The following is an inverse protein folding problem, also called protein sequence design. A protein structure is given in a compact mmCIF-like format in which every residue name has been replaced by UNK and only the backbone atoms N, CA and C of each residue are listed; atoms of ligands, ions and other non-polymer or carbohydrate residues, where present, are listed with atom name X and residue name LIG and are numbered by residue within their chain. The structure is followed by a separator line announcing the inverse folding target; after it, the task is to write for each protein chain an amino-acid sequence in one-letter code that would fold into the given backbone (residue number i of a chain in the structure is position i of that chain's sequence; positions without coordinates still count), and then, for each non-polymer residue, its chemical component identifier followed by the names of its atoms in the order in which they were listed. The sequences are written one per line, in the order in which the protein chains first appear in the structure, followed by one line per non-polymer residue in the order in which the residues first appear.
data_IF_837593733243
#
_entry.id   IF_837593733243
#
_cell.length_a   1.000
_cell.length_b   1.000
_cell.length_c   1.000
_cell.angle_alpha   90.00
_cell.angle_beta   90.00
_cell.angle_gamma   90.00
#
_symmetry.space_group_name_H-M   'P 1'
#
loop_
_entity.id
_entity.type
_entity.pdbx_description
1 polymer ?
#
# COMPACT_ATOMS: atom_id res chain seq x y z
N UNK A 1 -9.81 -6.81 -21.65
CA UNK A 1 -9.35 -5.56 -22.37
C UNK A 1 -8.11 -6.11 -21.92
N UNK A 2 -7.07 -5.30 -23.33
CA UNK A 2 -5.65 -5.43 -23.00
C UNK A 2 -4.79 -4.05 -22.55
N UNK A 3 -3.51 -3.68 -22.12
CA UNK A 3 -3.02 -2.84 -21.63
C UNK A 3 -2.82 -1.75 -22.68
N UNK A 4 -2.54 -1.84 -24.23
CA UNK A 4 -2.06 -0.89 -24.38
C UNK A 4 -4.05 -0.11 -25.42
N UNK A 5 -4.93 -0.97 -24.96
CA UNK A 5 -6.03 -0.26 -24.65
C UNK A 5 -6.72 0.66 -23.50
N UNK A 6 -5.71 0.10 -22.56
CA UNK A 6 -5.65 1.13 -21.37
C UNK A 6 -5.20 2.74 -21.22
N UNK A 7 -4.30 2.14 -22.18
CA UNK A 7 -3.03 3.45 -22.86
C UNK A 7 -4.20 4.45 -22.99
N UNK A 8 -4.62 3.99 -24.51
CA UNK A 8 -5.11 4.54 -24.68
C UNK A 8 -6.34 5.61 -24.76
N UNK A 9 -6.64 5.45 -23.33
CA UNK A 9 -7.31 5.84 -22.42
C UNK A 9 -6.92 7.28 -22.05
N UNK A 10 -5.78 7.14 -21.72
CA UNK A 10 -5.00 8.62 -21.74
C UNK A 10 -5.01 10.06 -22.69
N UNK A 11 -5.65 10.76 -22.47
CA UNK A 11 -5.79 11.50 -23.37
C UNK A 11 -4.65 12.28 -23.74
N UNK A 12 -4.43 12.67 -25.29
CA UNK A 12 -3.10 13.63 -25.96
C UNK A 12 -3.48 15.11 -24.73
N UNK A 13 -2.42 15.92 -24.90
CA UNK A 13 -2.15 17.30 -24.30
C UNK A 13 -3.43 17.95 -24.94
N UNK A 14 -4.47 18.53 -24.78
CA UNK A 14 -5.42 19.23 -24.62
C UNK A 14 -6.45 18.79 -25.55
N UNK A 15 -6.79 17.16 -25.49
CA UNK A 15 -7.71 16.78 -25.64
C UNK A 15 -8.48 16.29 -24.16
N UNK A 16 -10.18 16.11 -24.60
CA UNK A 16 -10.96 15.25 -23.62
C UNK A 16 -10.91 14.02 -23.02
N UNK A 17 -11.15 13.62 -22.00
CA UNK A 17 -11.47 12.08 -21.76
C UNK A 17 -12.59 11.74 -22.97
N UNK A 18 -12.17 10.17 -23.04
CA UNK A 18 -13.45 9.69 -23.57
C UNK A 18 -14.25 9.22 -22.52
N UNK A 19 -14.83 9.54 -22.01
CA UNK A 19 -15.48 9.23 -20.61
C UNK A 19 -16.24 7.72 -20.87
N UNK A 20 -16.72 7.51 -22.34
CA UNK A 20 -17.70 6.25 -22.86
C UNK A 20 -16.77 5.37 -22.61
N UNK A 21 -15.36 5.30 -23.23
CA UNK A 21 -14.75 4.49 -23.30
C UNK A 21 -14.02 3.84 -22.12
N UNK A 22 -13.69 5.23 -20.57
CA UNK A 22 -13.49 5.08 -19.85
C UNK A 22 -14.38 3.44 -18.97
N UNK A 23 -15.75 4.25 -19.10
CA UNK A 23 -16.70 2.97 -18.62
C UNK A 23 -16.71 1.35 -19.19
N UNK A 24 -16.49 1.52 -20.68
CA UNK A 24 -16.62 0.56 -21.49
C UNK A 24 -15.29 -0.24 -20.48
N UNK A 25 -14.49 0.46 -20.36
CA UNK A 25 -12.86 -0.13 -19.41
C UNK A 25 -13.09 -0.92 -18.32
N UNK A 26 -13.69 -0.18 -17.40
CA UNK A 26 -14.11 -0.39 -16.30
C UNK A 26 -15.51 -0.23 -16.46
N UNK A 27 -16.76 -1.42 -16.09
CA UNK A 27 -17.97 -1.71 -15.81
C UNK A 27 -18.09 -1.57 -14.59
N UNK A 28 -17.41 -1.10 -13.51
CA UNK A 28 -17.58 -0.90 -12.60
C UNK A 28 -18.09 0.48 -12.21
N UNK A 29 -17.42 1.54 -13.14
CA UNK A 29 -17.76 2.78 -13.14
C UNK A 29 -19.20 3.35 -13.41
N UNK A 30 -19.96 1.78 -14.05
CA UNK A 30 -21.55 2.67 -14.47
C UNK A 30 -22.00 2.68 -13.11
N UNK A 31 -21.77 1.85 -12.18
CA UNK A 31 -22.30 1.85 -10.50
C UNK A 31 -21.83 3.35 -9.64
N UNK A 32 -21.11 4.07 -10.24
CA UNK A 32 -20.48 5.16 -9.80
C UNK A 32 -21.96 6.14 -10.07
N UNK A 33 -22.81 5.87 -11.31
CA UNK A 33 -23.49 6.95 -11.78
C UNK A 33 -24.78 6.95 -11.22
N UNK A 34 -24.71 6.07 -9.88
CA UNK A 34 -26.50 5.64 -8.95
C UNK A 34 -25.72 6.03 -7.64
N UNK A 35 -24.56 5.94 -6.91
CA UNK A 35 -23.53 6.12 -6.07
C UNK A 35 -24.38 7.20 -5.49
N UNK A 36 -24.65 7.91 -4.54
CA UNK A 36 -25.09 9.00 -3.67
C UNK A 36 -23.61 9.37 -2.56
N UNK A 37 -23.34 10.84 -2.37
CA UNK A 37 -22.29 11.03 -1.43
C UNK A 37 -23.14 11.92 -0.41
N UNK A 38 -22.22 12.46 0.41
CA UNK A 38 -22.31 13.62 1.49
C UNK A 38 -22.65 14.75 0.97
N UNK A 39 -23.65 15.22 0.41
CA UNK A 39 -23.98 17.04 -0.18
C UNK A 39 -22.79 18.21 0.58
N UNK A 40 -22.62 17.71 2.02
CA UNK A 40 -21.88 18.57 2.81
C UNK A 40 -20.10 18.43 1.76
N UNK A 41 -19.76 17.69 1.82
CA UNK A 41 -18.40 17.26 1.04
C UNK A 41 -18.47 16.69 -0.46
N UNK A 42 -19.36 16.70 -1.25
CA UNK A 42 -19.60 16.73 -2.55
C UNK A 42 -21.29 17.33 -2.83
N UNK A 43 -21.16 18.43 -2.92
CA UNK A 43 -21.86 19.54 -3.62
C UNK A 43 -22.27 19.42 -5.24
N UNK A 44 -21.45 18.31 -6.04
CA UNK A 44 -21.73 18.03 -7.24
C UNK A 44 -22.83 16.38 -7.50
N UNK A 45 -22.94 15.72 -6.60
CA UNK A 45 -23.97 14.80 -6.22
C UNK A 45 -23.11 13.51 -6.19
N UNK A 46 -23.69 12.64 -7.24
CA UNK A 46 -22.79 11.33 -8.05
C UNK A 46 -21.31 11.12 -7.87
N UNK A 47 -20.65 9.71 -7.09
CA UNK A 47 -19.61 9.01 -7.28
C UNK A 47 -19.47 9.79 -8.86
N UNK A 48 -19.84 9.48 -10.19
CA UNK A 48 -19.23 9.31 -11.33
C UNK A 48 -19.39 11.28 -11.94
N UNK A 49 -20.07 11.94 -11.46
CA UNK A 49 -19.81 13.40 -11.13
C UNK A 49 -19.01 13.79 -10.72
N UNK A 50 -18.52 13.71 -9.68
CA UNK A 50 -16.70 13.99 -8.87
C UNK A 50 -15.55 13.27 -9.65
N UNK A 51 -15.97 12.11 -9.95
CA UNK A 51 -15.05 10.99 -10.65
C UNK A 51 -14.44 11.62 -11.92
N UNK A 52 -15.73 12.38 -13.09
CA UNK A 52 -15.55 13.60 -14.48
C UNK A 52 -14.62 14.38 -13.96
N UNK A 53 -15.26 15.10 -12.87
CA UNK A 53 -14.49 16.41 -12.60
C UNK A 53 -13.17 16.51 -11.97
N UNK A 54 -12.89 15.28 -11.27
CA UNK A 54 -11.40 15.39 -10.79
C UNK A 54 -10.26 14.90 -11.93
N UNK A 55 -10.81 14.26 -13.18
CA UNK A 55 -9.92 14.11 -14.32
C UNK A 55 -9.95 15.02 -15.04
N UNK A 56 -11.12 15.38 -15.18
CA UNK A 56 -10.60 16.80 -15.69
C UNK A 56 -9.86 18.18 -15.24
N UNK A 57 -10.32 17.97 -13.68
CA UNK A 57 -8.79 18.73 -13.15
C UNK A 57 -7.37 18.65 -12.89
N UNK A 58 -7.24 17.33 -13.18
CA UNK A 58 -5.95 16.67 -13.02
C UNK A 58 -5.08 16.93 -14.63
N UNK A 59 -6.03 16.98 -15.11
CA UNK A 59 -5.54 16.96 -16.78
C UNK A 59 -5.63 18.78 -16.85
N UNK A 60 -6.09 19.31 -16.36
CA UNK A 60 -5.73 20.62 -15.78
C UNK A 60 -4.73 21.37 -15.77
N UNK A 61 -3.80 20.27 -14.66
CA UNK A 61 -3.07 20.83 -13.66
C UNK A 61 -1.56 20.87 -14.34
N UNK A 62 -1.26 22.19 -14.61
CA UNK A 62 0.41 21.78 -14.74
C UNK A 62 1.56 20.88 -14.82
N UNK A 63 1.72 20.36 -12.84
CA UNK A 63 2.10 19.62 -12.97
C UNK A 63 1.87 18.06 -13.74
N UNK A 64 1.05 17.60 -13.72
CA UNK A 64 0.46 16.83 -14.75
C UNK A 64 0.47 16.97 -16.33
N UNK A 65 0.77 18.04 -16.75
CA UNK A 65 0.76 18.50 -18.24
C UNK A 65 3.23 18.10 -18.33
N UNK A 66 3.19 18.50 -17.10
CA UNK A 66 4.67 18.37 -17.02
C UNK A 66 5.45 16.88 -16.89
N UNK A 67 4.68 16.02 -16.63
CA UNK A 67 5.00 15.04 -15.90
C UNK A 67 4.93 13.84 -17.28
N UNK A 68 5.93 13.15 -17.35
CA UNK A 68 6.20 11.87 -17.74
C UNK A 68 5.27 11.05 -18.60
N UNK A 69 5.00 10.73 -19.67
CA UNK A 69 4.20 9.77 -20.12
C UNK A 69 3.35 8.85 -19.24
N UNK A 70 4.29 7.95 -18.32
CA UNK A 70 4.21 7.01 -17.58
C UNK A 70 3.71 7.47 -16.69
N UNK A 71 4.32 8.52 -15.96
CA UNK A 71 3.69 9.26 -14.62
C UNK A 71 2.23 9.33 -14.88
N UNK A 72 1.84 10.49 -16.23
CA UNK A 72 0.60 10.31 -16.87
C UNK A 72 -0.50 9.38 -16.71
N UNK A 73 0.00 8.22 -17.17
CA UNK A 73 -0.57 7.25 -17.50
C UNK A 73 -1.15 6.80 -15.80
N UNK A 74 0.00 6.33 -15.09
CA UNK A 74 -0.18 6.08 -13.56
C UNK A 74 -1.61 6.72 -12.64
N UNK A 75 -1.11 8.51 -12.89
CA UNK A 75 -2.15 9.27 -12.00
C UNK A 75 -3.34 9.42 -12.52
N UNK A 76 -3.32 9.53 -14.21
CA UNK A 76 -4.85 9.59 -14.78
C UNK A 76 -5.64 8.22 -14.70
N UNK A 77 -5.30 7.25 -14.85
CA UNK A 77 -5.77 5.70 -14.30
C UNK A 77 -6.30 5.45 -12.18
N UNK A 78 -5.22 6.22 -11.34
CA UNK A 78 -5.74 6.52 -10.48
C UNK A 78 -6.96 7.10 -10.32
N UNK A 79 -6.92 8.74 -10.38
CA UNK A 79 -7.45 9.35 -11.18
C UNK A 79 -9.24 8.88 -11.25
N UNK A 80 -9.56 8.10 -12.32
CA UNK A 80 -10.45 7.13 -12.86
C UNK A 80 -10.73 6.10 -12.03
N UNK A 81 -10.04 5.48 -10.93
CA UNK A 81 -10.48 4.42 -10.19
C UNK A 81 -9.92 4.83 -8.52
N UNK A 82 -10.19 5.76 -8.28
CA UNK A 82 -9.76 6.13 -6.98
C UNK A 82 -11.19 5.88 -5.85
N UNK A 83 -12.17 6.26 -6.61
CA UNK A 83 -13.53 5.87 -5.78
C UNK A 83 -14.06 4.93 -6.47
N UNK A 84 -14.00 3.88 -7.44
CA UNK A 84 -14.56 2.95 -7.79
C UNK A 84 -15.54 1.88 -6.83
N UNK A 85 -14.53 1.37 -5.92
CA UNK A 85 -15.41 0.90 -4.55
C UNK A 85 -16.37 2.08 -3.93
N UNK A 86 -16.48 2.76 -4.01
CA UNK A 86 -17.88 3.46 -3.22
C UNK A 86 -19.10 3.07 -3.28
N UNK A 87 -19.18 2.67 -4.58
CA UNK A 87 -20.65 2.10 -4.35
C UNK A 87 -21.06 0.76 -3.52
N UNK A 88 -20.21 -0.23 -3.53
CA UNK A 88 -19.92 -1.86 -2.58
C UNK A 88 -19.23 -1.24 -0.94
N UNK A 89 -19.54 -0.01 -1.32
CA UNK A 89 -19.14 0.55 1.00
C UNK A 89 -19.82 1.26 0.87
N UNK A 90 -20.63 2.14 0.43
CA UNK A 90 -22.22 3.22 0.87
C UNK A 90 -22.63 2.61 1.96
N UNK A 91 -22.64 3.33 2.80
CA UNK A 91 -23.38 3.10 4.25
C UNK A 91 -24.47 4.57 4.19
N UNK A 92 -25.82 4.31 4.81
CA UNK A 92 -26.37 5.73 5.14
C UNK A 92 -26.97 5.18 6.76
N UNK A 93 -26.69 5.67 7.43
CA UNK A 93 -26.86 5.92 8.70
C UNK A 93 -28.53 6.21 8.89
N UNK A 94 -29.14 5.16 9.64
CA UNK A 94 -30.73 5.22 9.99
C UNK A 94 -31.42 6.39 10.21
N UNK A 95 -31.00 6.94 11.57
CA UNK A 95 -31.46 7.86 12.17
C UNK A 95 -31.00 9.40 11.46
N UNK A 96 -29.59 9.50 10.85
CA UNK A 96 -29.20 10.76 10.69
C UNK A 96 -29.78 11.42 9.05
N UNK A 97 -29.76 10.20 7.80
CA UNK A 97 -29.24 10.03 6.38
C UNK A 97 -28.01 9.97 6.40
N UNK A 98 -27.21 10.69 7.25
CA UNK A 98 -25.64 10.68 6.68
C UNK A 98 -25.05 9.60 5.90
N UNK A 99 -24.30 9.75 4.65
CA UNK A 99 -23.66 9.10 3.93
C UNK A 99 -22.44 8.60 4.33
N UNK A 100 -21.98 7.31 4.00
CA UNK A 100 -20.74 7.35 4.24
C UNK A 100 -19.77 6.36 3.48
N UNK A 101 -18.75 5.90 3.10
CA UNK A 101 -17.96 5.16 2.39
C UNK A 101 -16.75 4.68 3.01
N UNK A 102 -17.06 4.19 4.62
CA UNK A 102 -15.63 2.99 5.00
C UNK A 102 -15.22 2.31 4.24
N UNK A 103 -13.74 2.82 4.23
CA UNK A 103 -12.78 1.80 3.49
C UNK A 103 -12.60 1.44 2.08
N UNK A 104 -13.56 2.32 1.52
CA UNK A 104 -13.89 2.81 -0.18
C UNK A 104 -12.35 2.61 -0.81
N UNK A 105 -10.97 3.29 -0.38
CA UNK A 105 -9.66 3.42 -0.52
C UNK A 105 -9.37 2.19 -0.46
N UNK A 106 -9.27 1.48 0.28
CA UNK A 106 -8.55 -0.04 0.49
C UNK A 106 -9.31 -0.87 -0.02
N UNK A 107 -10.92 -0.91 -0.54
CA UNK A 107 -11.59 -2.00 -0.91
C UNK A 107 -11.21 -1.54 -2.65
N UNK A 108 -11.12 -0.23 -2.77
CA UNK A 108 -10.81 0.68 -4.64
C UNK A 108 -9.25 -0.02 -4.74
N UNK A 109 -8.41 0.08 -4.29
CA UNK A 109 -7.15 -0.45 -4.81
C UNK A 109 -7.37 -1.69 -4.56
N UNK A 110 -7.84 -3.13 -3.85
CA UNK A 110 -7.73 -4.11 -4.33
C UNK A 110 -9.11 -4.77 -5.61
N UNK A 111 -9.73 -3.69 -5.88
CA UNK A 111 -10.89 -4.14 -6.93
C UNK A 111 -10.29 -3.39 -8.52
N UNK A 112 -9.50 -2.07 -8.12
CA UNK A 112 -8.62 -1.70 -9.45
C UNK A 112 -7.41 -2.66 -9.71
N UNK A 113 -6.46 -3.29 -8.92
CA UNK A 113 -5.82 -4.25 -8.91
C UNK A 113 -5.99 -5.21 -9.74
N UNK A 114 -7.51 -6.01 -9.29
CA UNK A 114 -8.11 -7.57 -9.89
C UNK A 114 -8.07 -6.94 -11.96
N UNK A 115 -9.18 -5.33 -11.55
CA UNK A 115 -9.60 -5.22 -13.28
C UNK A 115 -8.03 -4.62 -13.73
N UNK A 116 -6.84 -4.07 -13.31
CA UNK A 116 -5.68 -4.13 -14.20
C UNK A 116 -4.49 -4.47 -14.05
N UNK A 117 -5.05 -6.31 -13.60
CA UNK A 117 -4.86 -7.29 -13.42
C UNK A 117 -4.53 -7.92 -14.85
N UNK A 118 -6.26 -8.40 -15.25
CA UNK A 118 -6.60 -8.85 -16.09
C UNK A 118 -6.92 -8.46 -17.70
N UNK A 119 -6.28 -6.94 -17.31
CA UNK A 119 -6.23 -5.84 -18.22
C UNK A 119 -4.64 -5.91 -18.97
N UNK A 120 -3.84 -6.90 -18.20
CA UNK A 120 -2.67 -7.10 -18.54
C UNK A 120 -1.30 -6.05 -17.92
N UNK A 121 -1.79 -5.09 -17.13
CA UNK A 121 -0.97 -3.80 -16.31
C UNK A 121 0.30 -4.76 -16.08
N UNK A 122 1.44 -3.74 -16.27
CA UNK A 122 2.26 -4.57 -15.57
C UNK A 122 2.27 -4.54 -14.35
N UNK A 123 3.45 -5.07 -13.52
CA UNK A 123 3.37 -5.21 -11.96
C UNK A 123 3.51 -3.49 -11.77
N UNK A 124 4.68 -2.94 -11.85
CA UNK A 124 5.23 -2.13 -11.23
C UNK A 124 4.26 -0.91 -11.42
N UNK A 125 3.48 -0.62 -13.05
CA UNK A 125 2.68 0.03 -13.16
C UNK A 125 1.41 0.01 -11.64
N UNK A 126 0.78 -1.48 -12.01
CA UNK A 126 -0.46 -1.55 -11.62
C UNK A 126 -0.09 -1.81 -9.93
N UNK A 127 0.76 -2.05 -9.50
CA UNK A 127 0.89 -1.61 -8.08
C UNK A 127 1.20 -0.26 -7.65
N UNK A 128 1.56 0.83 -8.34
CA UNK A 128 1.50 1.85 -8.31
C UNK A 128 0.18 2.60 -8.26
N UNK A 129 -0.56 2.46 -9.39
CA UNK A 129 -1.63 2.92 -9.46
C UNK A 129 -2.79 2.54 -8.17
N UNK A 130 -2.44 1.15 -7.70
CA UNK A 130 -3.17 0.52 -6.38
C UNK A 130 -3.01 1.07 -5.85
N UNK A 131 -1.52 1.60 -5.43
CA UNK A 131 -1.06 2.54 -4.38
C UNK A 131 -1.88 3.80 -3.68
N UNK A 132 -1.45 4.68 -4.65
CA UNK A 132 -2.07 5.62 -5.04
C UNK A 132 -3.87 5.84 -4.51
N UNK A 133 -4.59 5.07 -5.28
CA UNK A 133 -5.67 4.73 -4.88
C UNK A 133 -6.09 4.54 -3.56
N UNK A 134 -5.43 3.80 -2.90
CA UNK A 134 -5.33 3.33 -1.18
C UNK A 134 -4.60 4.44 -0.33
N UNK A 135 -4.33 5.63 -0.69
CA UNK A 135 -3.83 6.52 0.43
C UNK A 135 -4.29 7.80 -0.23
N UNK A 136 -4.47 8.06 -1.27
CA UNK A 136 -5.33 9.71 -2.02
C UNK A 136 -6.09 10.47 -1.28
N UNK A 137 -6.62 10.19 -0.38
CA UNK A 137 -7.55 11.24 0.96
C UNK A 137 -5.65 11.42 2.06
N UNK A 138 -4.98 10.91 2.17
CA UNK A 138 -4.20 11.13 3.51
C UNK A 138 -3.64 12.49 3.26
N UNK A 139 -3.37 12.66 2.73
CA UNK A 139 -2.87 14.30 2.42
C UNK A 139 -3.73 15.26 2.45
N UNK A 140 -5.08 15.33 2.41
CA UNK A 140 -5.83 15.71 3.23
C UNK A 140 -5.79 16.19 4.53
N UNK A 141 -5.50 14.94 5.54
CA UNK A 141 -5.34 15.41 6.55
C UNK A 141 -4.23 14.89 7.31
N UNK A 142 -2.90 14.71 6.41
CA UNK A 142 -1.59 14.70 7.19
C UNK A 142 -1.16 15.44 8.23
N UNK A 143 -1.02 17.09 7.92
CA UNK A 143 -0.63 17.96 8.85
C UNK A 143 -1.80 18.16 10.05
N UNK A 144 -2.78 18.41 9.78
CA UNK A 144 -3.78 18.61 10.77
C UNK A 144 -4.56 17.39 11.41
N UNK A 145 -4.62 16.65 10.86
CA UNK A 145 -5.43 15.29 11.47
C UNK A 145 -4.59 13.65 11.61
N UNK A 146 -3.34 14.11 11.14
CA UNK A 146 -2.22 12.65 11.50
C UNK A 146 -3.02 11.84 12.70
N UNK A 147 -3.60 10.64 11.99
CA UNK A 147 -4.05 9.63 12.97
C UNK A 147 -3.20 8.74 13.86
N UNK A 148 -1.81 8.90 13.01
CA UNK A 148 -0.92 7.90 13.17
C UNK A 148 1.00 8.64 13.52
N UNK A 149 1.31 8.66 14.02
CA UNK A 149 2.48 9.17 14.41
C UNK A 149 2.27 10.80 13.99
N UNK A 150 3.51 11.66 14.19
CA UNK A 150 3.76 13.01 13.66
C UNK A 150 3.67 13.10 11.60
N UNK A 151 3.46 14.75 11.71
CA UNK A 151 3.29 14.58 10.10
C UNK A 151 4.77 14.06 9.08
N UNK A 152 5.54 14.45 9.91
CA UNK A 152 7.13 13.96 9.48
C UNK A 152 7.11 12.14 9.30
N UNK A 153 6.47 11.85 9.95
CA UNK A 153 6.77 10.44 9.97
C UNK A 153 5.90 9.77 9.15
N UNK A 154 4.69 10.71 8.69
CA UNK A 154 3.71 9.92 7.78
C UNK A 154 4.26 10.11 6.67
N UNK A 155 5.29 11.52 6.21
CA UNK A 155 5.77 11.63 4.79
C UNK A 155 6.80 10.69 4.30
N UNK A 156 7.45 10.29 5.43
CA UNK A 156 8.64 9.75 5.07
C UNK A 156 8.13 8.42 4.94
N UNK A 157 7.02 7.83 5.88
CA UNK A 157 6.53 6.24 5.39
C UNK A 157 6.07 6.24 4.06
N UNK A 158 4.90 7.53 3.95
CA UNK A 158 4.76 7.58 2.30
C UNK A 158 5.80 7.04 1.69
N UNK A 159 6.83 8.29 1.41
CA UNK A 159 7.59 7.93 0.17
C UNK A 159 7.96 6.71 -0.27
N UNK A 160 8.02 5.53 0.92
CA UNK A 160 8.43 4.35 0.58
C UNK A 160 7.80 3.46 0.05
N UNK A 161 6.58 3.88 -0.02
CA UNK A 161 5.33 2.99 -0.55
C UNK A 161 4.45 3.64 -1.85
N UNK A 162 4.96 5.06 -2.34
CA UNK A 162 4.05 5.88 -3.48
C UNK A 162 5.02 6.60 -3.80
N UNK A 163 5.24 7.37 -5.34
CA UNK A 163 5.30 8.69 -5.34
C UNK A 163 5.09 10.15 -4.71
N UNK A 164 5.19 10.70 -3.78
CA UNK A 164 4.66 11.67 -3.34
C UNK A 164 4.16 12.80 -3.81
N UNK A 165 5.09 12.96 -5.16
CA UNK A 165 4.40 13.86 -6.42
C UNK A 165 3.49 13.49 -7.21
N UNK A 166 3.10 12.16 -7.20
CA UNK A 166 1.84 11.66 -8.25
C UNK A 166 0.96 11.53 -7.20
N UNK A 167 0.78 11.37 -5.86
CA UNK A 167 0.06 11.48 -4.63
C UNK A 167 -0.32 12.66 -4.43
N UNK A 168 0.35 13.52 -4.24
CA UNK A 168 -0.54 15.02 -4.41
C UNK A 168 -1.02 15.63 -5.20
N UNK A 169 -0.66 15.34 -6.20
CA UNK A 169 -1.25 15.54 -7.90
C UNK A 169 -2.24 14.96 -8.17
N UNK A 170 -2.64 13.78 -7.60
CA UNK A 170 -4.36 12.79 -7.49
C UNK A 170 -4.64 13.73 -6.36
N UNK A 171 -4.23 13.94 -5.36
CA UNK A 171 -4.82 14.33 -3.74
C UNK A 171 -5.32 15.96 -4.47
N UNK A 172 -4.91 16.63 -5.04
CA UNK A 172 -5.33 18.52 -5.22
C UNK A 172 -6.15 17.67 -6.58
N UNK A 173 -6.04 17.29 -7.83
CA UNK A 173 -6.98 16.99 -8.64
C UNK A 173 -8.47 16.64 -7.84
N UNK A 174 -8.10 15.53 -6.54
CA UNK A 174 -9.29 14.95 -6.26
C UNK A 174 -10.26 16.23 -5.97
N UNK A 175 -9.37 17.08 -4.68
CA UNK A 175 -10.06 18.30 -4.51
C UNK A 175 -10.59 19.39 -4.79
N UNK A 176 -10.40 19.77 -6.37
CA UNK A 176 -10.70 20.61 -6.77
C UNK A 176 -11.68 19.61 -8.02
N UNK A 177 -11.60 18.75 -7.65
CA UNK A 177 -12.85 18.05 -8.37
C UNK A 177 -14.45 18.35 -7.53
N UNK A 178 -14.18 18.98 -6.40
CA UNK A 178 -15.28 18.82 -5.40
C UNK A 178 -15.79 19.98 -5.44
N UNK A 179 -17.23 20.25 -4.67
CA UNK A 179 -17.97 21.00 -4.21
C UNK A 179 -18.08 21.30 -3.29
N UNK A 180 -17.14 21.84 -2.41
CA UNK A 180 -17.49 21.78 -0.94
C UNK A 180 -17.22 23.15 -0.17
N UNK A 181 -17.02 23.36 0.78
CA UNK A 181 -17.15 24.75 1.60
C UNK A 181 -15.42 25.07 1.81
N UNK A 182 -14.90 23.84 2.29
CA UNK A 182 -13.94 23.45 3.20
C UNK A 182 -12.83 23.16 1.93
N UNK A 183 -12.79 23.39 0.33
CA UNK A 183 -12.16 23.09 -0.67
C UNK A 183 -10.29 24.11 -0.25
N UNK A 184 -10.77 25.29 -0.09
CA UNK A 184 -9.31 26.09 0.09
C UNK A 184 -8.48 25.75 0.85
N UNK A 185 -9.01 25.54 2.58
CA UNK A 185 -8.52 25.15 3.61
C UNK A 185 -7.41 23.74 3.28
N UNK A 186 -8.59 22.63 2.36
CA UNK A 186 -7.34 21.32 2.39
C UNK A 186 -6.78 21.34 0.78
N UNK A 187 -6.65 21.96 0.25
CA UNK A 187 -5.71 22.54 -0.64
C UNK A 187 -4.35 23.28 0.08
N UNK A 188 -4.82 24.41 0.75
CA UNK A 188 -3.55 24.31 1.52
C UNK A 188 -2.86 23.36 1.94
N UNK A 189 -3.70 22.60 3.22
CA UNK A 189 -3.03 21.28 3.33
C UNK A 189 -2.24 20.19 2.57
N UNK A 190 -2.72 20.04 1.44
CA UNK A 190 -2.20 19.28 0.51
C UNK A 190 -0.65 20.23 0.18
N UNK A 191 -0.78 21.36 0.04
CA UNK A 191 0.44 22.30 0.11
C UNK A 191 1.37 22.16 0.73
N UNK A 192 0.86 22.15 1.77
CA UNK A 192 1.90 22.37 3.07
C UNK A 192 2.41 20.77 3.48
N UNK A 193 1.87 19.54 3.16
CA UNK A 193 2.25 18.81 3.00
C UNK A 193 3.08 18.36 1.99
N UNK A 194 3.68 19.11 0.91
CA UNK A 194 4.41 19.10 -0.19
C UNK A 194 5.84 19.49 0.28
N UNK A 195 5.80 20.81 0.63
CA UNK A 195 6.31 21.45 1.74
C UNK A 195 7.38 20.16 2.76
N UNK A 196 6.58 19.79 3.41
CA UNK A 196 7.20 18.95 4.50
C UNK A 196 7.95 18.25 3.70
N UNK A 197 7.18 17.24 2.82
CA UNK A 197 8.24 16.27 2.72
C UNK A 197 9.22 16.73 1.52
N UNK A 198 9.48 17.94 0.99
CA UNK A 198 10.55 18.96 0.55
C UNK A 198 11.66 18.86 1.68
N UNK A 199 11.35 19.16 2.63
CA UNK A 199 12.09 19.76 4.10
C UNK A 199 12.72 18.06 4.48
N UNK A 200 11.91 17.61 4.24
CA UNK A 200 11.94 16.03 5.19
C UNK A 200 13.24 14.76 4.16
N UNK A 201 13.24 15.37 2.75
CA UNK A 201 14.24 15.12 1.58
C UNK A 201 13.68 14.02 1.04
N UNK A 202 11.83 13.95 1.06
CA UNK A 202 11.00 12.52 0.35
C UNK A 202 10.66 13.08 -0.42
N UNK A 203 10.05 14.30 -1.19
CA UNK A 203 9.50 14.60 -2.03
C UNK A 203 9.14 13.28 -3.25
N UNK A 204 10.66 13.45 -4.06
CA UNK A 204 11.20 12.74 -5.54
C UNK A 204 11.56 11.87 -5.02
N UNK A 205 11.92 10.98 -3.82
CA UNK A 205 12.03 10.01 -4.03
C UNK A 205 11.69 9.41 -2.44
N UNK A 206 12.42 8.13 -2.02
CA UNK A 206 12.21 7.19 -0.84
C UNK A 206 13.25 8.52 0.20
N UNK A 207 12.54 8.46 1.59
CA UNK A 207 13.26 9.06 2.56
C UNK A 207 14.49 8.23 2.78
N UNK A 208 16.08 8.56 2.71
CA UNK A 208 16.54 8.02 2.92
C UNK A 208 17.28 7.68 4.58
N UNK A 209 17.72 6.63 5.05
CA UNK A 209 18.23 6.40 6.28
C UNK A 209 19.99 6.41 6.22
N UNK A 210 20.46 6.21 7.61
CA UNK A 210 21.57 5.92 7.70
C UNK A 210 21.93 4.04 7.26
N UNK A 211 20.97 3.15 7.26
CA UNK A 211 21.55 2.17 6.87
C UNK A 211 20.08 1.42 7.00
N UNK A 212 19.59 -0.07 6.46
CA UNK A 212 18.58 -0.66 6.42
C UNK A 212 18.14 -1.09 8.13
N UNK A 213 18.44 -1.01 9.00
CA UNK A 213 18.52 -1.30 10.74
C UNK A 213 17.86 -0.20 10.56
N UNK A 214 18.39 1.07 11.09
CA UNK A 214 17.89 2.24 11.61
C UNK A 214 16.44 2.48 10.75
N UNK A 215 16.06 2.48 9.51
CA UNK A 215 14.87 2.24 8.63
C UNK A 215 13.96 1.64 9.39
N UNK A 216 14.39 -0.02 9.59
CA UNK A 216 13.54 -0.96 10.07
C UNK A 216 13.06 -0.25 11.49
N UNK A 217 14.07 -0.09 12.18
CA UNK A 217 13.29 0.19 13.57
C UNK A 217 13.03 1.78 13.86
N UNK A 218 13.00 2.67 12.89
CA UNK A 218 12.11 4.18 12.71
C UNK A 218 10.64 3.65 12.33
N UNK A 219 10.36 2.65 11.61
CA UNK A 219 9.00 2.61 11.04
C UNK A 219 8.26 1.53 11.59
N UNK A 220 9.18 0.85 12.60
CA UNK A 220 8.65 0.47 14.24
C UNK A 220 7.96 1.24 14.99
N UNK A 221 8.20 1.74 14.93
CA UNK A 221 8.43 3.43 16.17
C UNK A 221 9.40 3.41 17.12
N UNK A 222 10.62 2.80 17.12
CA UNK A 222 11.66 3.30 17.81
C UNK A 222 11.88 4.75 17.48
N UNK A 223 12.36 5.26 19.19
CA UNK A 223 12.45 6.98 19.12
C UNK A 223 14.05 7.01 18.30
N UNK A 224 14.42 7.10 17.56
CA UNK A 224 15.61 6.98 16.75
C UNK A 224 15.80 8.00 15.40
N UNK A 225 16.96 8.77 15.61
CA UNK A 225 17.16 9.52 14.38
C UNK A 225 17.32 9.17 13.10
N UNK A 226 16.99 9.35 11.87
CA UNK A 226 17.07 8.94 10.36
C UNK A 226 18.21 8.90 10.12
N UNK A 227 18.70 9.75 10.39
CA UNK A 227 20.29 9.95 9.99
C UNK A 227 21.39 9.17 10.27
N UNK A 228 21.36 8.57 12.44
CA UNK A 228 22.27 8.10 12.34
C UNK A 228 22.46 6.54 12.70
N UNK A 229 23.32 5.73 12.08
CA UNK A 229 23.53 4.71 12.11
C UNK A 229 23.03 3.65 13.83
N UNK A 230 22.27 2.68 13.08
CA UNK A 230 22.10 2.24 15.38
C UNK A 230 23.03 1.30 14.99
N UNK A 231 23.31 1.12 16.99
CA UNK A 231 24.31 -0.30 16.91
C UNK A 231 23.67 -1.26 16.71
N UNK A 232 24.42 -2.30 16.02
CA UNK A 232 23.81 -3.76 15.69
C UNK A 232 24.69 -4.71 16.36
N UNK A 233 23.67 -5.24 17.63
CA UNK A 233 25.11 -6.20 17.83
C UNK A 233 25.19 -7.47 16.97
N UNK A 234 25.59 -8.21 16.79
CA UNK A 234 26.23 -9.65 16.22
C UNK A 234 24.82 -9.95 16.66
N UNK A 235 24.41 -10.72 15.43
CA UNK A 235 22.82 -11.19 15.54
C UNK A 235 23.19 -12.89 14.31
N UNK A 236 22.10 -13.87 14.18
CA UNK A 236 22.15 -14.74 13.18
C UNK A 236 21.62 -14.54 12.15
N UNK A 237 22.08 -14.62 11.31
CA UNK A 237 21.33 -14.37 9.90
C UNK A 237 20.45 -15.92 9.86
N UNK A 238 18.67 -15.03 9.34
CA UNK A 238 17.55 -16.01 9.16
C UNK A 238 17.32 -16.03 7.78
N UNK A 239 17.00 -17.12 7.02
CA UNK A 239 16.65 -17.12 5.62
C UNK A 239 15.34 -16.99 5.96
N UNK A 240 14.30 -16.44 5.40
CA UNK A 240 12.49 -16.71 5.63
C UNK A 240 12.03 -16.81 3.90
N UNK A 241 11.56 -18.18 4.09
CA UNK A 241 10.99 -18.52 2.85
C UNK A 241 9.31 -18.20 3.03
N UNK A 242 9.38 -17.74 1.62
CA UNK A 242 7.71 -17.25 1.35
C UNK A 242 7.23 -17.75 -0.17
N UNK A 243 5.93 -18.60 -0.08
CA UNK A 243 5.75 -19.03 -1.16
C UNK A 243 4.41 -20.09 -1.00
N UNK A 244 3.54 -20.31 -1.75
CA UNK A 244 2.54 -21.63 -1.29
C UNK A 244 3.06 -23.19 -1.65
N UNK A 245 2.42 -24.08 -1.16
CA UNK A 245 2.73 -24.96 -0.36
C UNK A 245 3.09 -25.70 -2.47
N UNK A 246 4.25 -27.16 -2.13
CA UNK A 246 4.41 -27.20 -3.61
C UNK A 246 5.48 -25.97 -4.92
N UNK A 247 5.59 -24.73 -4.20
CA UNK A 247 6.27 -24.29 -5.10
C UNK A 247 7.68 -24.21 -5.67
N UNK A 248 8.30 -25.33 -4.82
CA UNK A 248 9.93 -25.45 -4.80
C UNK A 248 10.79 -24.83 -3.92
N UNK A 249 10.31 -24.28 -2.89
CA UNK A 249 11.05 -23.81 -1.57
C UNK A 249 12.30 -24.87 -1.13
N UNK A 250 11.71 -25.94 -0.85
CA UNK A 250 12.64 -27.18 -0.58
C UNK A 250 13.63 -27.08 -1.25
N UNK A 251 13.16 -27.32 -2.75
CA UNK A 251 14.60 -27.02 -3.13
C UNK A 251 15.30 -26.12 -3.80
N UNK A 252 15.00 -24.90 -3.99
CA UNK A 252 15.30 -23.86 -3.65
C UNK A 252 16.43 -23.72 -3.19
N UNK A 253 16.22 -24.11 -1.24
CA UNK A 253 17.32 -24.36 -0.11
C UNK A 253 18.08 -25.28 -0.24
N UNK A 254 17.74 -26.47 -0.93
CA UNK A 254 18.75 -27.72 -0.60
C UNK A 254 19.87 -27.09 -2.04
N UNK A 255 19.40 -26.25 -3.09
CA UNK A 255 20.74 -25.92 -4.00
C UNK A 255 21.11 -24.54 -3.99
N UNK A 256 21.13 -23.63 -2.80
CA UNK A 256 21.26 -22.53 -2.33
C UNK A 256 21.99 -22.26 -0.94
N UNK A 257 21.33 -23.13 -0.24
CA UNK A 257 21.95 -23.13 1.48
C UNK A 257 21.87 -24.53 1.56
N UNK A 258 22.73 -25.70 1.22
CA UNK A 258 22.44 -27.01 1.62
C UNK A 258 23.26 -26.98 2.53
N UNK A 259 24.17 -26.54 3.40
CA UNK A 259 24.68 -26.13 4.97
C UNK A 259 23.94 -25.52 6.14
N UNK A 260 22.78 -24.53 5.87
CA UNK A 260 22.01 -24.18 6.66
C UNK A 260 21.28 -25.36 7.45
N UNK A 261 20.97 -25.18 8.56
CA UNK A 261 19.89 -26.00 9.34
C UNK A 261 18.97 -25.34 8.88
N UNK A 262 17.34 -26.04 8.07
CA UNK A 262 16.38 -25.78 8.17
C UNK A 262 15.07 -25.92 9.14
N UNK A 263 14.51 -25.05 9.33
CA UNK A 263 13.43 -25.37 10.47
C UNK A 263 12.43 -25.10 9.68
N UNK A 264 11.43 -25.80 9.92
CA UNK A 264 10.03 -26.22 9.52
C UNK A 264 9.31 -26.37 10.08
N UNK A 265 7.87 -26.26 9.70
CA UNK A 265 6.56 -27.06 10.48
C UNK A 265 6.39 -28.62 10.07
N UNK A 266 6.93 -28.88 9.03
CA UNK A 266 6.63 -30.44 8.22
C UNK A 266 7.62 -31.19 9.09
N UNK A 267 8.91 -30.42 9.37
CA UNK A 267 9.64 -31.54 10.30
C UNK A 267 9.54 -31.47 11.73
N UNK A 268 9.12 -30.22 12.03
CA UNK A 268 8.39 -30.45 13.51
C UNK A 268 7.30 -31.35 13.62
N UNK A 269 6.72 -31.47 12.99
CA UNK A 269 5.42 -32.22 12.69
C UNK A 269 5.81 -33.81 12.55
N UNK A 270 6.76 -34.10 11.90
CA UNK A 270 7.57 -35.55 11.79
C UNK A 270 8.03 -35.96 12.91
N UNK A 271 9.22 -34.90 13.31
CA UNK A 271 9.50 -35.02 14.98
C UNK A 271 8.70 -35.37 15.72
N UNK A 272 7.71 -35.16 16.23
CA UNK A 272 6.10 -35.34 16.86
C UNK A 272 5.21 -36.38 16.90
N UNK A 273 5.65 -37.21 15.23
CA UNK A 273 5.09 -37.80 14.85
C UNK A 273 3.30 -37.71 14.86
N UNK A 274 3.31 -36.59 14.12
CA UNK A 274 1.63 -36.09 14.13
C UNK A 274 1.54 -36.08 12.93
N UNK A 275 0.77 -36.31 12.28
CA UNK A 275 -0.34 -35.71 11.27
C UNK A 275 -0.75 -34.37 10.93
N UNK A 276 -0.69 -33.82 9.47
CA UNK A 276 -1.03 -32.75 9.04
C UNK A 276 -2.98 -32.61 9.97
N UNK A 277 -3.05 -31.29 10.30
CA UNK A 277 -3.99 -30.60 11.09
C UNK A 277 -4.28 -31.54 12.70
N UNK A 278 -3.10 -32.43 12.88
CA UNK A 278 -3.29 -33.08 14.75
C UNK A 278 -2.21 -31.94 15.27
N UNK A 279 -2.86 -31.20 16.40
CA UNK A 279 -2.30 -30.42 17.50
C UNK A 279 -0.99 -29.40 16.91
N UNK A 280 -1.82 -28.83 16.15
CA UNK A 280 -1.07 -27.58 14.92
C UNK A 280 0.01 -26.87 15.77
N UNK A 281 -0.86 -26.51 17.09
CA UNK A 281 0.24 -25.28 18.19
C UNK A 281 1.17 -26.24 18.81
N UNK A 282 1.33 -27.36 19.01
CA UNK A 282 2.39 -28.09 19.36
C UNK A 282 3.15 -28.32 18.16
N UNK A 283 2.87 -28.20 16.89
CA UNK A 283 4.00 -28.59 15.92
C UNK A 283 4.33 -27.05 15.82
N UNK A 284 3.34 -25.85 15.82
CA UNK A 284 3.75 -24.00 16.11
C UNK A 284 5.56 -24.18 17.11
N UNK A 285 4.76 -24.23 18.13
CA UNK A 285 5.69 -24.27 19.30
C UNK A 285 7.17 -25.40 19.13
N UNK A 286 7.15 -26.32 18.85
CA UNK A 286 8.62 -26.79 18.28
C UNK A 286 9.45 -26.36 17.76
N UNK A 287 8.77 -25.56 16.30
CA UNK A 287 9.74 -25.32 15.49
C UNK A 287 10.23 -23.88 16.03
N UNK A 288 9.48 -23.16 16.73
CA UNK A 288 9.54 -21.82 17.70
C UNK A 288 11.13 -21.99 18.61
N UNK A 289 10.52 -23.46 18.80
CA UNK A 289 11.52 -23.42 19.95
C UNK A 289 13.24 -23.85 19.22
N UNK A 290 13.24 -24.84 18.70
CA UNK A 290 14.19 -24.80 17.61
C UNK A 290 14.75 -24.07 17.09
N UNK A 291 14.13 -22.76 16.56
CA UNK A 291 14.55 -21.49 15.75
C UNK A 291 14.61 -21.03 17.04
N UNK A 292 14.59 -20.41 18.19
CA UNK A 292 15.26 -19.34 19.17
C UNK A 292 16.59 -20.53 19.55
N UNK A 293 16.20 -22.23 19.61
CA UNK A 293 18.11 -22.73 20.36
C UNK A 293 19.01 -21.54 19.10
N UNK A 294 18.74 -22.20 18.08
CA UNK A 294 19.98 -21.73 16.85
C UNK A 294 19.91 -19.93 17.37
N UNK A 295 18.85 -19.42 17.13
CA UNK A 295 19.43 -17.90 17.40
C UNK A 295 20.10 -17.20 19.07
N UNK A 296 19.79 -18.45 19.76
CA UNK A 296 20.54 -18.11 21.10
C UNK A 296 22.24 -18.81 20.66
N UNK A 297 22.22 -19.40 19.65
CA UNK A 297 23.80 -20.36 19.52
C UNK A 297 24.38 -19.17 18.56
N UNK A 298 23.72 -17.97 17.72
CA UNK A 298 24.22 -17.38 16.76
C UNK A 298 24.33 -17.82 15.49
N UNK A 299 23.45 -19.09 15.27
CA UNK A 299 23.70 -19.96 14.10
C UNK A 299 22.51 -19.02 13.03
N UNK A 300 23.34 -19.46 12.10
CA UNK A 300 22.27 -18.78 10.65
C UNK A 300 21.78 -20.34 10.26
N UNK A 301 20.17 -19.84 9.65
CA UNK A 301 19.10 -21.12 9.48
C UNK A 301 18.30 -20.61 8.73
N UNK A 302 17.41 -21.11 7.86
CA UNK A 302 16.65 -21.44 7.19
C UNK A 302 14.99 -21.37 7.70
N UNK A 303 14.34 -20.22 8.24
CA UNK A 303 12.91 -20.48 8.38
C UNK A 303 12.00 -21.21 7.19
N UNK A 304 11.78 -22.40 6.82
CA UNK A 304 10.63 -22.75 5.94
C UNK A 304 9.55 -22.96 5.87
N UNK A 305 8.62 -22.36 5.91
CA UNK A 305 6.96 -21.90 6.15
C UNK A 305 6.39 -21.28 4.81
N UNK A 306 5.35 -21.31 4.85
CA UNK A 306 4.28 -20.53 3.41
C UNK A 306 4.66 -19.17 3.71
N UNK A 307 4.57 -18.60 4.56
CA UNK A 307 4.59 -17.11 5.25
C UNK A 307 4.01 -15.87 4.28
N UNK A 308 2.75 -16.63 4.03
CA UNK A 308 2.11 -15.76 3.07
C UNK A 308 1.56 -14.52 3.44
N UNK A 309 0.64 -14.43 4.46
CA UNK A 309 -0.11 -13.66 5.14
C UNK A 309 0.94 -12.92 5.76
N UNK A 310 0.96 -11.34 5.87
CA UNK A 310 1.17 -10.56 6.78
C UNK A 310 1.81 -11.02 8.24
N UNK A 311 0.18 -11.30 8.77
CA UNK A 311 0.30 -12.32 10.50
C UNK A 311 1.30 -13.36 10.44
N UNK A 312 1.49 -14.36 9.62
CA UNK A 312 2.27 -15.18 9.27
C UNK A 312 3.94 -14.35 8.98
N UNK A 313 4.60 -13.59 8.19
CA UNK A 313 6.12 -13.02 8.24
C UNK A 313 5.86 -12.56 9.80
N UNK A 314 4.93 -11.42 10.19
CA UNK A 314 4.99 -10.90 11.38
C UNK A 314 5.51 -11.87 12.61
N UNK A 315 4.34 -13.20 12.98
CA UNK A 315 5.14 -13.88 13.55
C UNK A 315 6.16 -14.49 13.53
N UNK A 316 6.89 -14.74 11.80
CA UNK A 316 8.17 -15.50 12.01
C UNK A 316 9.51 -14.68 12.21
N UNK A 317 9.36 -12.83 12.23
CA UNK A 317 10.54 -12.34 12.12
C UNK A 317 10.09 -12.36 13.89
N UNK A 318 9.04 -12.22 14.54
CA UNK A 318 8.96 -11.77 15.85
C UNK A 318 9.05 -13.24 17.04
N UNK A 319 9.03 -13.97 16.45
CA UNK A 319 9.63 -15.08 17.70
C UNK A 319 11.16 -14.96 17.68
N UNK A 320 11.57 -13.89 17.24
CA UNK A 320 13.02 -13.87 16.95
C UNK A 320 13.48 -12.36 18.00
N UNK A 321 12.78 -11.40 19.01
CA UNK A 321 13.07 -10.20 19.24
C UNK A 321 14.33 -9.90 19.98
N UNK A 322 14.86 -8.49 19.72
CA UNK A 322 14.90 -7.85 21.08
C UNK A 322 13.16 -6.98 20.81
N UNK A 323 13.17 -6.86 22.30
CA UNK A 323 11.46 -5.86 21.96
C UNK A 323 11.12 -4.90 21.14
N UNK A 324 10.30 -5.34 20.16
CA UNK A 324 10.03 -4.25 19.61
C UNK A 324 7.92 -4.05 19.45
N UNK A 325 7.66 -3.81 20.42
CA UNK A 325 5.88 -3.62 19.66
C UNK A 325 5.93 -2.94 18.52
N UNK A 326 5.01 -3.14 17.85
CA UNK A 326 4.29 -2.52 16.87
C UNK A 326 5.11 -2.69 15.27
N UNK A 327 4.97 -2.99 14.73
CA UNK A 327 5.37 -2.99 12.84
C UNK A 327 4.33 -2.42 12.21
N UNK A 328 4.47 -1.39 11.06
CA UNK A 328 3.51 -0.75 10.40
C UNK A 328 3.35 -2.27 9.30
N UNK A 329 2.32 -2.88 9.14
CA UNK A 329 1.78 -3.82 7.89
C UNK A 329 2.05 -3.50 6.77
N UNK A 330 2.77 -2.51 6.42
CA UNK A 330 3.46 -2.03 5.14
C UNK A 330 5.22 -2.47 4.95
N UNK A 331 5.84 -2.63 5.97
CA UNK A 331 6.81 -3.09 5.61
C UNK A 331 6.95 -5.15 5.95
N UNK A 332 5.89 -5.90 5.87
CA UNK A 332 5.80 -7.12 5.67
C UNK A 332 5.24 -7.03 4.20
N UNK A 333 5.62 -6.38 3.07
CA UNK A 333 5.51 -7.20 1.76
C UNK A 333 6.22 -7.20 0.93
#
# INVERSE_FOLDING_TARGET
MKYEQLQALVPAPGQAPDYQACVAAFPALEHAKTTPQALAHHGEGDVWTHTTMVVDALLALPDYQAASRADQEIVFLAALLHDIAKYSTTTIDPETGAIGHPGHSRKGAIDARIALWDAGVPFDTREAICRLIGVHQVPFFAIRGARRGSPEFLARELSWQVSLPLLCLLAEADMRGRICDDAPRVLDDIELFRELAREEGCYGRPRAFADAHTALSYFRGADVHPDYPLFQPPGSKVIVMSGLPASGKNTWVAQHHPDLPVVSFDDARDALGLRHGQNEGRVAHRAIDSAKALLRDGRPFVWNATNLSALMRKKAIFAHPPKIENLPQTLAR
#
